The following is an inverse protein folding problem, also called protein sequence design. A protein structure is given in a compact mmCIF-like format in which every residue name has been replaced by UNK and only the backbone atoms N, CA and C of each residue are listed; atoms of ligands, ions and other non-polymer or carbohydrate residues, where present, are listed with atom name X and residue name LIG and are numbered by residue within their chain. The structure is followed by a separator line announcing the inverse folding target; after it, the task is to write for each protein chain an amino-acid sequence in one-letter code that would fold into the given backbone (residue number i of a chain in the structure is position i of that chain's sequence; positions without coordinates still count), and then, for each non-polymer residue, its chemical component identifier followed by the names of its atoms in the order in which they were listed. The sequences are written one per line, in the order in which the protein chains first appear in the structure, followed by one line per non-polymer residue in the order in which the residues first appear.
data_IF_213899649685
#
_entry.id   IF_213899649685
#
_cell.length_a   1.000
_cell.length_b   1.000
_cell.length_c   1.000
_cell.angle_alpha   90.00
_cell.angle_beta   90.00
_cell.angle_gamma   90.00
#
_symmetry.space_group_name_H-M   'P 1'
#
loop_
_entity.id
_entity.type
_entity.pdbx_description
1 polymer ?
#
# COMPACT_ATOMS: atom_id res chain seq x y z
N UNK A 1 -16.96 -1.17 7.63
CA UNK A 1 -17.12 -0.59 6.39
C UNK A 1 -18.37 0.61 6.42
N UNK A 2 -19.17 -0.04 5.66
CA UNK A 2 -20.43 0.86 5.42
C UNK A 2 -21.11 1.73 6.62
N UNK A 3 -21.06 1.04 8.26
CA UNK A 3 -21.46 2.17 8.85
C UNK A 3 -20.37 3.16 9.22
N UNK A 4 -18.84 3.74 8.55
CA UNK A 4 -18.36 4.47 8.92
C UNK A 4 -17.97 4.91 7.39
N UNK A 5 -18.65 5.08 6.79
CA UNK A 5 -19.04 5.47 4.90
C UNK A 5 -17.76 4.95 3.96
N UNK A 6 -17.36 4.13 4.31
CA UNK A 6 -16.54 3.36 3.27
C UNK A 6 -17.39 1.85 2.62
N UNK A 7 -17.21 2.17 1.19
CA UNK A 7 -17.95 1.75 0.16
C UNK A 7 -16.97 0.75 -0.54
N UNK A 8 -15.58 0.84 -0.92
CA UNK A 8 -14.87 -0.17 -2.16
C UNK A 8 -14.14 -1.28 -0.56
N UNK A 9 -15.01 -2.33 -1.37
CA UNK A 9 -14.08 -3.80 -1.00
C UNK A 9 -13.76 -4.48 -2.03
N UNK A 10 -11.96 -5.20 -1.91
CA UNK A 10 -11.37 -5.37 -2.81
C UNK A 10 -11.20 -6.79 -1.92
N UNK A 11 -11.31 -8.05 -2.38
CA UNK A 11 -10.99 -9.32 -1.85
C UNK A 11 -9.82 -9.94 -2.87
N UNK A 12 -8.45 -10.24 -1.82
CA UNK A 12 -7.32 -10.88 -2.85
C UNK A 12 -7.76 -12.72 -2.54
N UNK A 13 -7.97 -12.98 -3.48
CA UNK A 13 -7.77 -14.62 -3.81
C UNK A 13 -8.48 -14.99 -2.57
N UNK A 14 -9.92 -14.81 -2.37
CA UNK A 14 -10.89 -15.59 -1.46
C UNK A 14 -10.91 -16.82 -1.37
N UNK A 15 -11.01 -17.42 0.03
CA UNK A 15 -11.15 -18.91 -0.31
C UNK A 15 -12.52 -19.09 -0.57
N UNK A 16 -13.61 -18.89 -0.28
CA UNK A 16 -15.17 -18.64 -0.85
C UNK A 16 -15.77 -17.10 -1.21
N UNK A 17 -15.87 -17.03 -2.24
CA UNK A 17 -16.93 -15.93 -2.85
C UNK A 17 -17.28 -15.96 -4.26
N UNK A 18 -18.74 -15.78 -4.23
CA UNK A 18 -19.77 -15.25 -3.57
C UNK A 18 -20.13 -16.42 -2.47
N UNK A 19 -20.56 -16.32 -1.13
CA UNK A 19 -20.31 -16.47 0.30
C UNK A 19 -21.72 -15.98 0.99
N UNK A 20 -22.90 -16.93 1.22
CA UNK A 20 -24.59 -16.96 1.66
C UNK A 20 -24.16 -15.97 3.06
N UNK A 21 -23.05 -17.05 3.93
CA UNK A 21 -22.75 -16.88 5.08
C UNK A 21 -22.69 -15.49 5.31
N UNK A 22 -21.41 -15.16 4.08
CA UNK A 22 -20.93 -14.17 4.98
C UNK A 22 -21.91 -12.69 3.82
N UNK A 23 -23.06 -13.03 2.94
CA UNK A 23 -24.05 -12.05 2.63
C UNK A 23 -25.12 -12.16 3.91
N UNK A 24 -25.61 -13.17 4.52
CA UNK A 24 -26.44 -13.08 6.00
C UNK A 24 -25.49 -12.04 7.03
N UNK A 25 -24.47 -12.39 7.21
CA UNK A 25 -23.34 -11.54 7.97
C UNK A 25 -23.58 -9.89 8.15
N UNK A 26 -23.98 -9.84 6.98
CA UNK A 26 -23.38 -8.02 5.85
C UNK A 26 -24.68 -7.21 6.60
N UNK A 27 -26.00 -7.62 7.04
CA UNK A 27 -26.94 -7.22 7.64
C UNK A 27 -27.24 -5.42 7.15
N UNK A 28 -27.98 -5.08 5.92
CA UNK A 28 -27.50 -3.73 5.46
C UNK A 28 -26.36 -3.22 4.68
N UNK A 29 -25.37 -3.97 4.35
CA UNK A 29 -24.48 -3.81 3.69
C UNK A 29 -24.10 -4.67 2.99
N UNK A 30 -25.11 -5.45 2.39
CA UNK A 30 -25.13 -6.84 1.36
C UNK A 30 -24.41 -5.96 -0.06
N UNK A 31 -24.58 -4.84 -0.29
CA UNK A 31 -24.42 -3.93 -2.05
C UNK A 31 -22.47 -4.03 -1.46
N UNK A 32 -21.69 -3.18 -0.83
CA UNK A 32 -20.52 -3.95 -0.21
C UNK A 32 -19.76 -5.10 -0.60
N UNK A 33 -20.51 -6.07 -0.64
CA UNK A 33 -20.40 -7.77 -1.16
C UNK A 33 -20.52 -7.57 -2.82
N UNK A 34 -21.97 -7.22 -2.81
CA UNK A 34 -22.19 -7.19 -4.56
C UNK A 34 -21.66 -6.08 -5.12
N UNK A 35 -21.00 -5.72 -5.15
CA UNK A 35 -19.55 -4.73 -5.74
C UNK A 35 -18.61 -4.80 -5.36
N UNK A 36 -17.73 -5.67 -4.53
CA UNK A 36 -16.27 -6.34 -4.33
C UNK A 36 -15.56 -6.66 -5.26
N UNK A 37 -14.71 -6.54 -5.31
CA UNK A 37 -13.97 -6.57 -6.36
C UNK A 37 -13.34 -7.87 -6.25
N UNK A 38 -12.89 -8.92 -6.75
CA UNK A 38 -12.30 -9.93 -6.83
C UNK A 38 -11.18 -9.95 -7.81
N UNK A 39 -9.79 -9.96 -7.08
CA UNK A 39 -8.05 -10.26 -7.90
C UNK A 39 -7.68 -11.34 -7.09
N UNK A 40 -6.78 -11.60 -8.02
CA UNK A 40 -5.93 -12.80 -7.87
C UNK A 40 -4.66 -13.09 -6.61
N UNK A 41 -4.31 -11.31 -7.08
CA UNK A 41 -3.60 -10.86 -6.43
C UNK A 41 -3.52 -9.34 -5.82
N UNK A 42 -2.66 -9.07 -4.95
CA UNK A 42 -2.69 -7.87 -4.13
C UNK A 42 -2.07 -6.85 -4.93
N UNK A 43 -1.20 -6.71 -5.70
CA UNK A 43 -0.78 -6.10 -6.50
C UNK A 43 -1.69 -5.48 -7.57
N UNK A 44 -2.68 -6.69 -8.25
CA UNK A 44 -3.67 -5.95 -9.29
C UNK A 44 -4.40 -5.47 -8.06
N UNK A 45 -4.87 -5.70 -7.09
CA UNK A 45 -5.86 -5.00 -5.81
C UNK A 45 -5.74 -3.51 -5.89
N UNK A 46 -4.05 -3.39 -5.54
CA UNK A 46 -3.52 -2.20 -5.22
C UNK A 46 -3.45 -1.22 -7.14
N UNK A 47 -3.61 -1.83 -8.07
CA UNK A 47 -3.31 -0.75 -9.26
C UNK A 47 -3.85 0.23 -9.48
N UNK A 48 -3.03 1.63 -9.72
CA UNK A 48 -4.26 2.17 -9.34
C UNK A 48 -3.72 3.59 -7.92
N UNK A 49 -3.70 2.89 -7.14
CA UNK A 49 -3.80 3.48 -5.67
C UNK A 49 -2.16 4.04 -5.48
N UNK A 50 -2.67 5.47 -4.87
CA UNK A 50 -1.19 6.42 -4.95
C UNK A 50 -0.49 5.87 -3.76
N UNK A 51 -1.29 5.17 -2.52
CA UNK A 51 -0.89 5.02 -1.36
C UNK A 51 -1.57 3.67 -0.50
N UNK A 52 -0.21 2.66 -0.13
CA UNK A 52 -0.76 1.70 0.40
C UNK A 52 -0.77 1.54 2.13
N UNK A 53 -1.62 1.20 3.09
CA UNK A 53 -1.30 1.09 4.00
C UNK A 53 -1.62 -0.72 4.40
N UNK A 54 -0.44 -0.70 4.97
CA UNK A 54 -0.48 -2.28 5.73
C UNK A 54 -0.84 -2.70 6.75
N UNK A 55 -1.94 -3.01 7.30
CA UNK A 55 -2.42 -3.85 8.96
C UNK A 55 -1.17 -4.81 9.50
N UNK A 56 -0.28 -4.55 10.61
CA UNK A 56 0.49 -5.12 11.68
C UNK A 56 0.42 -5.28 12.78
N UNK A 57 0.35 -6.07 13.58
CA UNK A 57 0.58 -6.18 14.92
C UNK A 57 1.84 -6.48 15.54
N UNK A 58 3.14 -6.33 14.48
CA UNK A 58 3.84 -6.85 14.87
C UNK A 58 5.13 -5.41 14.72
N UNK A 59 6.02 -5.49 15.21
CA UNK A 59 7.05 -4.51 15.02
C UNK A 59 8.25 -4.78 14.54
N UNK A 60 9.23 -6.09 14.75
CA UNK A 60 9.89 -6.58 14.42
C UNK A 60 9.91 -6.84 13.31
N UNK A 61 11.15 -6.55 12.21
CA UNK A 61 11.98 -6.71 11.24
C UNK A 61 10.63 -5.63 9.82
N UNK A 62 9.97 -4.79 10.44
CA UNK A 62 10.18 -3.72 9.55
C UNK A 62 10.82 -3.20 9.03
N UNK A 63 11.00 -3.14 7.62
CA UNK A 63 11.26 -1.57 6.51
C UNK A 63 10.60 -0.28 6.98
N UNK A 64 9.25 -0.43 6.92
CA UNK A 64 8.33 0.78 6.52
C UNK A 64 8.56 1.27 8.19
N UNK A 65 7.57 2.32 7.82
CA UNK A 65 7.41 3.63 8.86
C UNK A 65 6.18 2.31 9.10
N UNK A 66 6.17 2.20 10.75
CA UNK A 66 4.70 1.92 11.45
C UNK A 66 4.44 3.17 12.03
N UNK A 67 2.98 3.32 12.18
CA UNK A 67 2.55 4.30 13.00
C UNK A 67 1.08 3.67 13.66
N UNK A 68 0.74 4.27 14.99
CA UNK A 68 -0.71 3.81 15.09
C UNK A 68 -1.85 4.11 13.97
N UNK A 69 -3.16 3.26 14.22
CA UNK A 69 -3.91 3.60 13.79
C UNK A 69 -4.87 4.81 13.36
N UNK A 70 -4.10 5.75 14.59
CA UNK A 70 -4.71 7.18 14.21
C UNK A 70 -3.92 8.24 13.71
N UNK A 71 -2.78 8.20 14.15
CA UNK A 71 -1.81 8.74 13.09
C UNK A 71 -1.82 8.13 11.32
N UNK A 72 -2.12 6.77 11.33
CA UNK A 72 -2.18 6.35 9.54
C UNK A 72 -3.54 7.29 9.30
N UNK A 73 -4.41 7.00 10.45
CA UNK A 73 -5.53 7.70 9.53
C UNK A 73 -5.62 9.07 9.00
N UNK A 74 -5.28 9.97 9.47
CA UNK A 74 -5.17 11.02 9.79
C UNK A 74 -4.24 11.16 8.12
N UNK A 75 -2.90 10.56 8.09
CA UNK A 75 -2.20 10.67 6.36
C UNK A 75 -2.58 9.83 5.73
N UNK A 76 -3.54 8.69 5.64
CA UNK A 76 -4.78 8.50 4.59
C UNK A 76 -5.38 9.29 4.14
N UNK A 77 -6.35 10.21 5.03
CA UNK A 77 -7.24 11.15 5.33
C UNK A 77 -6.98 12.03 4.15
N UNK A 78 -5.36 12.76 4.44
CA UNK A 78 -5.02 13.48 3.35
C UNK A 78 -4.62 13.17 2.22
N UNK A 79 -3.96 12.08 1.81
CA UNK A 79 -3.74 11.59 0.65
C UNK A 79 -5.12 11.12 -0.45
N UNK A 80 -5.99 10.55 0.18
CA UNK A 80 -7.38 10.38 -0.08
C UNK A 80 -8.47 12.01 -0.43
N UNK A 81 -8.52 12.55 -0.13
CA UNK A 81 -8.68 13.67 -0.65
C UNK A 81 -8.68 14.13 -2.06
N UNK A 82 -7.53 13.40 -3.05
CA UNK A 82 -7.25 13.91 -4.27
C UNK A 82 -6.85 12.44 -4.93
N UNK A 83 -6.13 11.14 -4.23
CA UNK A 83 -5.81 10.40 -4.78
C UNK A 83 -6.15 8.91 -4.24
N UNK A 84 -6.66 7.66 -4.26
CA UNK A 84 -6.74 6.63 -3.96
C UNK A 84 -5.91 5.88 -3.22
N UNK A 85 -6.30 5.70 -1.69
CA UNK A 85 -5.65 5.12 -0.97
C UNK A 85 -6.14 3.69 -0.77
N UNK A 86 -5.34 2.11 -0.22
CA UNK A 86 -5.57 1.37 -0.24
C UNK A 86 -5.72 0.83 1.65
N UNK A 87 -6.07 0.26 2.21
CA UNK A 87 -6.34 -0.26 3.49
C UNK A 87 -6.32 -1.97 3.43
N UNK A 88 -4.76 -2.06 3.47
CA UNK A 88 -4.54 -3.92 3.39
C UNK A 88 -4.77 -4.58 4.50
N UNK A 89 -5.21 -5.25 4.71
CA UNK A 89 -5.69 -6.44 5.66
C UNK A 89 -5.24 -7.77 5.36
N UNK A 90 -4.53 -8.40 6.28
CA UNK A 90 -3.91 -9.87 5.81
C UNK A 90 -5.41 -10.76 6.53
N UNK A 91 -4.68 -12.19 6.65
CA UNK A 91 -5.80 -13.08 6.92
C UNK A 91 -5.56 -13.36 8.28
N UNK A 92 -6.88 -14.01 9.16
CA UNK A 92 -7.06 -13.68 10.73
C UNK A 92 -5.95 -14.51 11.19
N UNK A 93 -5.38 -15.42 10.32
CA UNK A 93 -4.18 -16.58 11.03
C UNK A 93 -2.65 -16.14 10.66
N UNK A 94 -2.45 -15.47 9.67
CA UNK A 94 -0.85 -15.35 9.31
C UNK A 94 -0.72 -13.71 9.33
N UNK A 95 -1.66 -12.65 9.44
CA UNK A 95 -1.65 -11.51 8.97
C UNK A 95 -1.06 -11.52 7.20
N UNK A 96 -0.25 -10.19 6.78
CA UNK A 96 0.08 -10.22 5.62
C UNK A 96 1.66 -10.93 5.63
N UNK A 97 1.70 -11.30 4.87
CA UNK A 97 3.34 -12.25 4.33
C UNK A 97 4.35 -10.63 4.10
N UNK A 98 5.50 -11.02 4.23
CA UNK A 98 6.64 -10.05 3.94
C UNK A 98 6.43 -9.06 2.92
N UNK A 99 6.32 -10.06 1.50
CA UNK A 99 6.31 -9.73 -0.16
C UNK A 99 4.65 -8.76 -0.04
N UNK A 100 3.61 -8.81 0.82
CA UNK A 100 2.40 -8.43 0.82
C UNK A 100 2.86 -6.56 1.99
N UNK A 101 3.49 -7.21 2.86
CA UNK A 101 3.97 -5.65 3.73
C UNK A 101 5.07 -4.41 2.67
N UNK A 102 5.49 -5.52 1.81
CA UNK A 102 6.90 -4.93 0.80
C UNK A 102 5.72 -4.02 -0.11
N UNK A 103 4.92 -3.82 -0.66
CA UNK A 103 3.74 -3.11 -1.40
C UNK A 103 3.39 -2.54 -0.83
N UNK A 104 3.31 -1.81 0.94
CA UNK A 104 2.62 -1.30 1.55
C UNK A 104 3.90 0.16 2.07
N UNK A 105 3.41 1.32 1.52
CA UNK A 105 4.26 2.53 1.41
C UNK A 105 4.41 2.73 3.25
N UNK A 106 3.07 2.58 4.19
CA UNK A 106 2.76 2.84 5.31
C UNK A 106 2.48 1.30 5.86
N UNK A 107 3.39 1.06 7.30
CA UNK A 107 2.39 0.41 8.31
C UNK A 107 1.69 0.75 9.18
N UNK A 108 0.42 0.21 9.66
CA UNK A 108 -0.62 1.08 10.66
C UNK A 108 -0.51 -0.25 11.65
N UNK A 109 -0.77 -0.18 13.12
CA UNK A 109 -0.58 -1.09 14.33
C UNK A 109 -2.13 0.05 15.22
N UNK A 110 -2.64 -1.40 15.91
CA UNK A 110 -3.54 -0.34 16.90
C UNK A 110 -2.45 -1.09 17.85
N UNK A 111 -2.85 -0.22 19.06
CA UNK A 111 -2.34 -0.61 20.19
C UNK A 111 -3.24 -1.48 20.60
N UNK A 112 -2.59 -2.23 21.38
CA UNK A 112 -3.44 -3.29 22.02
C UNK A 112 -2.47 -3.98 23.61
N UNK A 113 -3.82 -5.12 24.18
CA UNK A 113 -2.81 -5.77 25.35
C UNK A 113 -1.23 -6.09 24.37
N UNK A 114 0.34 -5.61 25.31
CA UNK A 114 1.21 -6.59 24.72
C UNK A 114 1.12 -7.86 25.19
N UNK A 115 0.20 -8.37 26.12
CA UNK A 115 0.70 -10.34 25.67
C UNK A 115 -0.72 -10.80 25.28
N UNK A 116 -1.71 -10.01 24.51
CA UNK A 116 -2.99 -10.34 23.78
C UNK A 116 -3.08 -9.32 22.53
N UNK A 117 -1.81 -9.44 21.51
CA UNK A 117 -2.16 -7.87 20.45
C UNK A 117 -2.81 -8.55 19.43
N UNK A 118 -3.57 -9.23 19.43
CA UNK A 118 -4.22 -9.93 18.08
C UNK A 118 -5.52 -9.95 17.82
N UNK A 119 -6.29 -9.08 17.40
CA UNK A 119 -7.65 -8.86 16.68
C UNK A 119 -8.04 -9.81 15.93
N UNK A 120 -9.50 -9.80 16.06
CA UNK A 120 -10.39 -10.70 14.60
C UNK A 120 -10.07 -9.72 13.14
N UNK A 121 -10.24 -9.90 12.27
CA UNK A 121 -10.19 -9.48 10.79
C UNK A 121 -11.38 -8.03 11.04
N UNK A 122 -12.92 -8.29 11.43
CA UNK A 122 -14.07 -7.94 11.44
C UNK A 122 -13.38 -6.19 12.50
N UNK A 123 -12.93 -6.58 13.98
CA UNK A 123 -12.31 -5.75 14.86
C UNK A 123 -11.30 -5.03 14.23
N UNK A 124 -10.29 -5.18 13.80
CA UNK A 124 -9.33 -4.56 12.93
C UNK A 124 -9.72 -3.71 12.10
N UNK A 125 -10.51 -4.00 10.99
CA UNK A 125 -11.06 -3.53 10.01
C UNK A 125 -12.00 -2.12 10.46
N UNK A 126 -12.55 -2.81 11.50
CA UNK A 126 -13.54 -1.72 12.29
C UNK A 126 -13.09 -0.32 12.93
N UNK A 127 -11.92 -0.79 13.67
CA UNK A 127 -11.23 0.26 14.21
C UNK A 127 -10.45 1.18 13.57
N UNK A 128 -9.95 0.60 12.20
CA UNK A 128 -9.54 1.53 11.18
C UNK A 128 -10.47 2.10 10.27
N UNK A 129 -11.34 1.85 10.09
CA UNK A 129 -12.58 2.89 9.39
C UNK A 129 -12.94 3.65 9.66
N UNK A 130 -13.66 3.53 11.61
CA UNK A 130 -13.69 4.57 12.49
C UNK A 130 -12.33 5.71 12.59
N UNK A 131 -11.51 5.42 13.08
CA UNK A 131 -10.34 5.88 12.93
C UNK A 131 -10.26 6.91 11.95
N UNK A 132 -10.47 6.49 10.40
CA UNK A 132 -10.47 7.25 9.37
C UNK A 132 -11.38 7.97 9.17
N UNK A 133 -12.83 7.66 9.75
CA UNK A 133 -14.24 8.60 10.00
C UNK A 133 -14.03 9.85 11.19
N UNK A 134 -13.33 9.62 12.45
CA UNK A 134 -13.09 10.75 13.01
C UNK A 134 -11.78 11.57 12.25
N UNK A 135 -10.84 10.87 11.36
CA UNK A 135 -10.04 11.92 10.82
C UNK A 135 -10.58 13.07 9.67
N UNK A 136 -11.74 12.15 8.95
CA UNK A 136 -12.76 13.14 7.86
C UNK A 136 -13.69 13.85 8.59
N UNK A 137 -13.49 13.62 9.98
CA UNK A 137 -14.91 14.48 10.83
C UNK A 137 -14.23 15.73 11.37
N UNK A 138 -13.14 15.18 11.69
CA UNK A 138 -11.79 16.88 12.68
C UNK A 138 -11.91 17.79 11.39
N UNK A 139 -12.07 18.87 11.93
CA UNK A 139 -11.96 19.97 11.00
C UNK A 139 -10.61 20.43 10.80
N UNK A 140 -10.20 19.58 9.69
CA UNK A 140 -8.34 19.70 9.18
C UNK A 140 -8.74 20.62 8.10
N UNK A 141 -8.86 22.23 8.56
CA UNK A 141 -8.42 23.00 7.79
C UNK A 141 -7.41 22.91 6.33
N UNK A 142 -7.12 21.65 5.90
CA UNK A 142 -6.00 21.46 5.32
C UNK A 142 -6.65 22.50 3.86
N UNK A 143 -6.01 22.96 3.84
CA UNK A 143 -5.68 24.14 2.63
C UNK A 143 -5.16 22.96 1.60
N UNK A 144 -5.80 22.90 0.28
CA UNK A 144 -4.89 22.13 -0.49
C UNK A 144 -3.67 23.00 -0.60
N UNK A 145 -2.52 22.44 -0.24
CA UNK A 145 -1.08 22.49 -0.44
C UNK A 145 -1.44 21.91 -1.51
N UNK A 146 -1.06 22.44 -2.82
CA UNK A 146 -0.82 21.64 -4.47
C UNK A 146 0.36 20.69 -4.06
N UNK A 147 -0.16 19.56 -3.26
CA UNK A 147 0.94 18.60 -3.27
C UNK A 147 0.37 17.85 -4.35
N UNK A 148 2.00 17.75 -4.78
CA UNK A 148 2.10 17.18 -6.44
C UNK A 148 1.87 15.67 -6.35
N UNK A 149 1.15 15.21 -7.35
CA UNK A 149 0.41 13.98 -7.81
C UNK A 149 1.30 12.50 -7.14
N UNK A 150 1.19 11.83 -6.51
CA UNK A 150 1.77 10.87 -5.72
C UNK A 150 1.75 9.94 -7.04
N UNK A 151 2.83 9.40 -7.20
CA UNK A 151 3.15 7.94 -8.29
C UNK A 151 2.18 6.46 -7.87
N UNK A 152 1.62 6.08 -8.38
CA UNK A 152 0.70 4.66 -8.38
C UNK A 152 1.64 3.77 -7.84
N UNK A 153 1.16 2.96 -6.79
CA UNK A 153 1.78 1.49 -6.77
C UNK A 153 2.07 0.91 -7.99
N UNK A 154 1.42 0.64 -8.65
CA UNK A 154 1.48 -0.34 -10.07
C UNK A 154 2.95 1.07 -11.01
N UNK A 155 2.63 1.59 -11.19
CA UNK A 155 3.98 2.90 -11.56
C UNK A 155 5.47 2.45 -10.63
N UNK A 156 5.09 2.74 -9.45
CA UNK A 156 6.73 2.49 -9.14
C UNK A 156 6.88 0.97 -8.63
N UNK A 157 5.98 -0.09 -8.79
CA UNK A 157 6.49 -1.30 -8.91
C UNK A 157 7.23 -1.43 -10.35
N UNK A 158 6.71 -1.44 -11.33
CA UNK A 158 7.38 -0.93 -12.93
C UNK A 158 8.69 -0.69 -12.75
N UNK A 159 9.08 0.87 -11.64
CA UNK A 159 10.62 1.24 -11.76
C UNK A 159 11.05 0.45 -11.15
N UNK A 160 10.73 -0.38 -10.00
CA UNK A 160 11.81 -1.23 -9.35
C UNK A 160 11.77 -2.37 -10.12
N UNK A 161 11.23 -2.60 -10.99
CA UNK A 161 11.42 -3.96 -12.18
C UNK A 161 12.39 -3.29 -13.24
N UNK A 162 11.94 -2.05 -13.51
CA UNK A 162 13.28 -1.38 -14.73
C UNK A 162 14.62 -0.95 -13.51
N UNK A 163 15.07 -0.96 -12.65
CA UNK A 163 15.70 -0.63 -12.13
C UNK A 163 16.59 -2.02 -11.71
N UNK A 164 16.01 -3.16 -11.10
CA UNK A 164 16.24 -4.27 -11.30
C UNK A 164 16.85 -5.06 -12.68
N UNK A 165 16.48 -5.24 -13.49
CA UNK A 165 16.61 -5.19 -14.95
C UNK A 165 18.12 -4.51 -14.69
N UNK A 166 17.90 -3.20 -15.11
CA UNK A 166 19.53 -2.36 -15.62
C UNK A 166 20.28 -2.40 -14.53
N UNK A 167 20.40 -2.68 -12.89
CA UNK A 167 21.09 -3.65 -12.50
C UNK A 167 21.86 -4.29 -12.93
N UNK A 168 21.23 -5.68 -13.58
CA UNK A 168 21.41 -7.06 -13.55
C UNK A 168 22.04 -6.63 -15.41
N UNK A 169 21.57 -5.48 -16.01
CA UNK A 169 22.62 -5.40 -17.16
C UNK A 169 23.71 -4.74 -16.78
N UNK A 170 23.89 -3.78 -16.28
CA UNK A 170 25.46 -3.41 -15.82
C UNK A 170 26.34 -3.88 -15.15
N UNK A 171 25.84 -5.42 -14.69
CA UNK A 171 26.32 -5.71 -13.79
C UNK A 171 26.91 -5.95 -12.34
N UNK A 172 26.17 -4.94 -11.70
CA UNK A 172 25.66 -4.19 -10.26
C UNK A 172 25.00 -5.55 -9.21
N UNK A 173 24.14 -6.00 -9.55
CA UNK A 173 23.22 -7.42 -9.32
C UNK A 173 23.72 -8.21 -9.97
N UNK A 174 24.47 -9.47 -9.06
CA UNK A 174 24.48 -10.72 -9.28
C UNK A 174 23.61 -11.75 -9.15
N UNK A 175 22.92 -12.05 -9.70
CA UNK A 175 21.87 -13.00 -9.67
C UNK A 175 21.78 -14.50 -8.86
N UNK A 176 23.55 -15.26 -9.19
CA UNK A 176 23.70 -16.12 -8.38
C UNK A 176 23.63 -15.60 -6.75
N UNK A 177 23.99 -14.31 -6.36
CA UNK A 177 24.33 -13.65 -4.88
C UNK A 177 23.32 -12.90 -5.31
N UNK A 178 22.09 -12.02 -5.19
CA UNK A 178 21.21 -10.78 -5.00
C UNK A 178 21.55 -10.68 -4.14
N UNK A 179 21.85 -10.96 -2.50
CA UNK A 179 21.33 -10.79 -1.28
C UNK A 179 20.40 -10.09 -0.87
N UNK A 180 20.06 -9.29 -0.55
CA UNK A 180 18.78 -8.00 0.15
C UNK A 180 19.19 -7.31 -0.86
N UNK A 181 19.12 -6.40 -2.03
CA UNK A 181 19.63 -5.60 -2.55
C UNK A 181 18.11 -4.80 -2.61
N UNK A 182 17.48 -5.59 -4.11
CA UNK A 182 15.98 -5.02 -4.12
C UNK A 182 15.35 -4.77 -2.80
N UNK A 183 14.98 -5.42 -1.59
CA UNK A 183 14.45 -4.88 -0.55
C UNK A 183 15.12 -3.70 -0.03
N UNK A 184 16.20 -3.71 0.02
CA UNK A 184 17.18 -2.53 0.40
C UNK A 184 16.65 -1.12 -0.08
N UNK A 185 16.81 -1.19 -1.33
CA UNK A 185 16.09 -0.05 -2.31
C UNK A 185 14.36 0.05 -2.15
N UNK A 186 13.90 -0.75 -2.91
CA UNK A 186 12.85 -0.58 -2.01
C UNK A 186 12.47 0.71 -0.78
N UNK A 187 13.12 -0.11 0.04
CA UNK A 187 12.75 0.73 1.50
C UNK A 187 13.21 2.10 1.60
N UNK A 188 14.10 2.61 0.63
CA UNK A 188 14.84 3.68 0.57
C UNK A 188 13.77 4.86 -0.34
N UNK A 189 13.14 4.05 -1.25
CA UNK A 189 11.92 4.84 -1.94
C UNK A 189 11.18 4.89 -1.60
N UNK A 190 10.48 3.70 -0.76
CA UNK A 190 9.29 3.73 -0.02
C UNK A 190 8.95 4.63 0.74
N UNK A 191 9.84 5.44 1.41
CA UNK A 191 10.37 6.32 2.67
C UNK A 191 10.15 7.83 1.85
N UNK A 192 9.92 8.73 0.46
CA UNK A 192 9.92 9.67 0.06
C UNK A 192 8.89 9.65 -0.41
N UNK A 193 7.47 8.87 -0.94
CA UNK A 193 6.66 8.89 -1.61
C UNK A 193 6.86 9.58 -2.74
N UNK A 194 7.84 8.65 -4.01
CA UNK A 194 7.71 9.35 -4.53
C UNK A 194 6.25 9.97 -5.54
N UNK A 195 6.57 10.99 -6.54
CA UNK A 195 5.98 11.72 -7.29
C UNK A 195 6.03 11.01 -8.71
N UNK A 196 4.79 11.06 -9.64
CA UNK A 196 4.51 10.95 -10.59
C UNK A 196 5.68 11.31 -11.88
N UNK A 197 6.08 12.67 -11.34
CA UNK A 197 7.32 13.25 -12.86
C UNK A 197 8.64 12.30 -11.95
N UNK A 198 9.08 12.24 -10.64
CA UNK A 198 10.16 11.55 -10.02
C UNK A 198 10.41 10.21 -10.70
N UNK A 199 9.33 9.38 -10.56
CA UNK A 199 9.82 8.55 -11.11
C UNK A 199 9.76 8.12 -12.48
N UNK A 200 8.80 9.36 -13.70
CA UNK A 200 9.36 9.17 -14.94
C UNK A 200 10.79 9.65 -15.06
N UNK A 201 11.39 10.73 -13.97
CA UNK A 201 12.63 10.93 -13.78
C UNK A 201 14.11 9.66 -14.05
N UNK A 202 13.10 8.90 -12.75
CA UNK A 202 14.27 8.31 -12.68
C UNK A 202 14.14 6.85 -13.46
N UNK A 203 13.01 6.60 -14.07
CA UNK A 203 12.68 5.48 -15.52
C UNK A 203 13.68 6.05 -16.27
N UNK A 204 13.62 7.28 -16.84
CA UNK A 204 14.59 8.28 -17.49
C UNK A 204 16.07 7.82 -17.51
N UNK A 205 16.38 8.16 -16.42
CA UNK A 205 18.04 8.08 -15.57
C UNK A 205 18.16 6.39 -16.52
N UNK A 206 17.64 5.47 -15.42
CA UNK A 206 17.53 3.95 -15.93
C UNK A 206 17.96 3.69 -17.58
N UNK A 207 16.93 4.23 -18.04
CA UNK A 207 17.42 3.87 -19.64
C UNK A 207 18.22 4.52 -20.46
N UNK A 208 18.78 5.72 -19.97
CA UNK A 208 19.96 6.26 -20.36
C UNK A 208 21.47 5.63 -20.17
N UNK A 209 21.30 4.47 -19.00
CA UNK A 209 22.15 4.15 -18.19
C UNK A 209 22.48 2.84 -18.86
N UNK A 210 21.17 2.20 -19.93
CA UNK A 210 21.51 0.86 -20.69
C UNK A 210 21.79 1.55 -22.22
N UNK A 211 21.12 2.44 -22.37
CA UNK A 211 21.43 3.08 -23.89
C UNK A 211 21.72 4.68 -23.91
N UNK A 212 22.78 4.72 -23.29
CA UNK A 212 23.39 6.60 -23.70
C UNK A 212 23.29 7.08 -25.13
N UNK A 213 22.89 8.55 -24.27
CA UNK A 213 22.33 9.23 -25.30
C UNK A 213 23.94 9.68 -26.06
N UNK A 214 24.02 9.60 -27.33
CA UNK A 214 25.39 10.72 -28.06
C UNK A 214 24.73 12.06 -27.81
N UNK A 215 26.00 13.06 -26.91
CA UNK A 215 25.92 14.20 -27.11
C UNK A 215 26.86 14.65 -27.67
N UNK A 216 26.14 14.70 -28.79
CA UNK A 216 27.39 15.41 -30.03
C UNK A 216 27.69 17.19 -30.21
N UNK A 217 27.28 17.59 -28.87
CA UNK A 217 27.46 18.78 -28.21
C UNK A 217 28.10 18.94 -27.02
N UNK A 218 29.16 18.79 -26.68
CA UNK A 218 30.13 19.26 -25.54
C UNK A 218 31.57 18.62 -26.04
#
# INVERSE_FOLDING_TARGET
MKTMGLQHLYLVKPSSFPDAHATALSTGAADLLENAIVTETLAEALTGCAFAIGMSARKRNLSHELLNVRAAATQAIEIATTQPVALVFGTEMSGLSNAELDLCQMLAMIPANPEYSSLNLAAAVQIMCYELRMAALEDTTISPNTTAELATIDSVEGFYAHLEATLLHIGYLNPAAPKKLMERLRRIYARVRLEKEEVNLLRGILTLTVTPRKHDKY
#
